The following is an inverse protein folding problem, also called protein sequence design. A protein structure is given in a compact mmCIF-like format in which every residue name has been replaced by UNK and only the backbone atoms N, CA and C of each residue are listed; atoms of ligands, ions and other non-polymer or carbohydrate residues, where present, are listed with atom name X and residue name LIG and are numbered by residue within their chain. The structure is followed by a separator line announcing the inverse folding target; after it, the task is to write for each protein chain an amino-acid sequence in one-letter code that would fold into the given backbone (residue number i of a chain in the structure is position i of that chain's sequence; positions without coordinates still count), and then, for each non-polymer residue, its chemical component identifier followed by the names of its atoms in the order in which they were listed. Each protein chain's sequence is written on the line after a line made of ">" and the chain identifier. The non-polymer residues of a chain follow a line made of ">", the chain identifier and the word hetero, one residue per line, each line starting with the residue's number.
data_IF_940550761806
#
_entry.id   IF_940550761806
#
_cell.length_a   1.000
_cell.length_b   1.000
_cell.length_c   1.000
_cell.angle_alpha   90.00
_cell.angle_beta   90.00
_cell.angle_gamma   90.00
#
_symmetry.space_group_name_H-M   'P 1'
#
loop_
_entity.id
_entity.type
_entity.pdbx_description
1 polymer ?
#
# COMPACT_ATOMS: atom_id res chain seq x y z
N UNK A 1 -27.60 -3.74 -2.59
CA UNK A 1 -26.09 -4.55 -3.29
C UNK A 1 -24.77 -3.77 -3.27
N UNK A 2 -23.70 -4.23 -2.48
CA UNK A 2 -22.36 -3.86 -2.37
C UNK A 2 -21.57 -3.97 -3.89
N UNK A 3 -20.91 -2.92 -4.19
CA UNK A 3 -19.94 -3.37 -5.37
C UNK A 3 -18.66 -3.43 -4.82
N UNK A 4 -17.52 -3.61 -5.76
CA UNK A 4 -16.42 -3.77 -5.24
C UNK A 4 -15.85 -2.38 -5.43
N UNK A 5 -14.88 -1.52 -4.47
CA UNK A 5 -14.18 -0.79 -4.58
C UNK A 5 -13.39 -0.36 -5.91
N UNK A 6 -12.47 -1.14 -6.10
CA UNK A 6 -11.96 -1.99 -6.87
C UNK A 6 -12.28 -1.66 -8.33
N UNK A 7 -12.72 -3.01 -8.88
CA UNK A 7 -13.37 -2.79 -10.12
C UNK A 7 -14.61 -2.84 -10.48
N UNK A 8 -15.59 -2.48 -9.44
CA UNK A 8 -16.94 -1.85 -9.31
C UNK A 8 -18.17 -3.06 -9.79
N UNK A 9 -17.64 -4.28 -9.60
CA UNK A 9 -18.14 -5.69 -9.53
C UNK A 9 -19.14 -5.61 -8.66
N UNK A 10 -20.11 -6.77 -8.52
CA UNK A 10 -21.03 -7.26 -7.28
C UNK A 10 -20.17 -7.98 -6.36
N UNK A 11 -20.37 -7.55 -4.78
CA UNK A 11 -19.75 -7.89 -3.70
C UNK A 11 -20.82 -9.43 -3.22
N UNK A 12 -19.54 -10.17 -2.78
CA UNK A 12 -20.38 -11.65 -2.06
C UNK A 12 -19.76 -10.98 -0.48
N UNK A 13 -20.57 -11.58 0.18
CA UNK A 13 -20.34 -11.65 1.96
C UNK A 13 -19.36 -12.92 2.37
N UNK A 14 -18.41 -11.88 2.75
CA UNK A 14 -16.95 -13.11 3.17
C UNK A 14 -16.70 -13.07 4.50
N UNK A 15 -16.50 -12.49 5.39
CA UNK A 15 -16.18 -12.66 6.72
C UNK A 15 -17.32 -11.84 7.41
N UNK A 16 -17.75 -11.46 8.91
CA UNK A 16 -18.06 -10.71 9.78
C UNK A 16 -17.60 -11.35 10.94
N UNK A 17 -17.12 -10.31 11.89
CA UNK A 17 -16.51 -9.72 13.21
C UNK A 17 -17.56 -8.85 14.03
N UNK A 18 -17.12 -9.22 15.20
CA UNK A 18 -18.54 -7.94 16.03
C UNK A 18 -17.99 -6.56 15.78
N UNK A 19 -17.15 -6.31 15.02
CA UNK A 19 -17.27 -4.60 14.33
C UNK A 19 -17.89 -4.51 13.12
N UNK A 20 -17.40 -5.21 12.39
CA UNK A 20 -17.58 -5.16 10.62
C UNK A 20 -17.41 -6.24 9.89
N UNK A 21 -18.65 -6.09 8.98
CA UNK A 21 -18.98 -7.23 7.42
C UNK A 21 -17.56 -6.95 6.93
N UNK A 22 -16.76 -7.96 5.60
CA UNK A 22 -16.20 -8.06 5.36
C UNK A 22 -16.73 -8.36 3.78
N UNK A 23 -16.13 -8.11 2.38
CA UNK A 23 -16.66 -8.17 1.28
C UNK A 23 -15.80 -8.75 0.55
N UNK A 24 -16.33 -9.96 -0.15
CA UNK A 24 -15.08 -10.32 -1.16
C UNK A 24 -15.32 -10.05 -3.10
N UNK A 25 -14.61 -9.85 -3.86
CA UNK A 25 -15.12 -10.09 -5.03
C UNK A 25 -14.19 -11.22 -5.99
N UNK A 26 -14.98 -11.74 -6.44
CA UNK A 26 -14.53 -12.92 -7.23
C UNK A 26 -14.20 -12.02 -8.88
N UNK A 27 -14.14 -11.17 -9.04
CA UNK A 27 -13.78 -10.68 -10.41
C UNK A 27 -11.96 -10.18 -10.00
N UNK A 28 -11.88 -9.66 -8.59
CA UNK A 28 -10.42 -9.04 -8.68
C UNK A 28 -9.57 -9.75 -7.71
N UNK A 29 -10.62 -10.27 -6.62
CA UNK A 29 -10.13 -10.98 -5.50
C UNK A 29 -9.58 -10.29 -4.14
N UNK A 30 -10.15 -8.78 -4.50
CA UNK A 30 -10.31 -8.01 -3.25
C UNK A 30 -11.03 -8.29 -2.38
N UNK A 31 -10.97 -8.05 -1.12
CA UNK A 31 -11.55 -8.26 0.25
C UNK A 31 -11.32 -7.06 0.66
N UNK A 32 -12.71 -6.07 1.11
CA UNK A 32 -12.91 -4.81 1.55
C UNK A 32 -13.83 -5.07 2.80
N UNK A 33 -13.61 -3.91 4.05
CA UNK A 33 -14.65 -3.81 4.71
C UNK A 33 -15.82 -2.93 4.61
N UNK A 34 -17.08 -3.05 5.14
CA UNK A 34 -17.90 -2.48 4.96
C UNK A 34 -17.60 -0.59 4.71
N UNK A 35 -18.25 -0.09 3.81
CA UNK A 35 -18.04 1.30 3.65
C UNK A 35 -18.37 2.10 5.03
N UNK A 36 -19.91 1.53 5.61
CA UNK A 36 -20.12 2.04 6.55
C UNK A 36 -19.26 2.17 7.87
N UNK A 37 -18.56 1.09 7.78
CA UNK A 37 -17.94 0.95 9.18
C UNK A 37 -16.47 1.99 9.12
N UNK A 38 -16.37 2.38 8.04
CA UNK A 38 -15.10 3.28 7.44
C UNK A 38 -14.97 4.13 9.23
N UNK A 39 -13.94 4.54 9.72
CA UNK A 39 -13.52 5.77 10.86
C UNK A 39 -13.46 7.49 10.06
N UNK A 40 -14.22 8.24 10.30
CA UNK A 40 -14.08 9.41 9.59
C UNK A 40 -12.25 10.23 10.52
N UNK A 41 -12.33 11.35 9.25
CA UNK A 41 -10.84 11.47 9.08
C UNK A 41 -9.74 11.69 10.43
N UNK A 42 -10.92 12.29 11.88
CA UNK A 42 -10.74 12.60 12.72
C UNK A 42 -9.97 11.12 13.71
N UNK A 43 -11.24 10.34 14.01
CA UNK A 43 -10.67 9.25 14.41
C UNK A 43 -9.63 8.59 13.69
N UNK A 44 -9.64 8.50 12.24
CA UNK A 44 -8.38 7.63 11.68
C UNK A 44 -7.13 8.74 12.05
N UNK A 45 -6.72 9.73 11.98
CA UNK A 45 -5.51 10.67 12.49
C UNK A 45 -5.45 10.54 14.07
N UNK A 46 -6.24 10.29 14.81
CA UNK A 46 -6.40 9.57 15.98
C UNK A 46 -5.76 8.57 16.25
N UNK A 47 -6.07 7.58 15.51
CA UNK A 47 -5.70 6.32 15.58
C UNK A 47 -3.70 5.82 15.06
N UNK A 48 -4.02 6.93 13.80
CA UNK A 48 -2.06 6.88 13.48
C UNK A 48 -1.38 7.36 14.74
N UNK A 49 -2.25 8.45 15.12
CA UNK A 49 -1.25 9.30 16.34
C UNK A 49 -0.68 7.81 17.15
N UNK A 50 -1.12 7.28 17.41
CA UNK A 50 -0.63 5.90 18.25
C UNK A 50 0.34 5.19 17.83
N UNK A 51 1.28 5.59 16.40
CA UNK A 51 2.23 4.92 15.69
C UNK A 51 3.38 5.79 15.78
N UNK A 52 4.68 5.04 16.70
CA UNK A 52 5.78 5.38 16.55
C UNK A 52 6.92 4.90 15.21
N UNK A 53 7.17 5.96 14.66
CA UNK A 53 8.25 5.29 13.27
C UNK A 53 9.63 5.93 13.89
N UNK A 54 10.70 5.28 14.01
CA UNK A 54 11.63 6.43 14.73
C UNK A 54 12.79 5.54 13.58
N UNK A 55 13.58 6.40 12.94
CA UNK A 55 14.78 5.89 11.68
C UNK A 55 15.96 5.95 12.37
N UNK A 56 15.38 5.90 13.67
CA UNK A 56 16.91 5.11 14.40
C UNK A 56 16.91 3.78 14.73
N UNK A 57 15.57 3.32 14.76
CA UNK A 57 15.15 1.97 15.53
C UNK A 57 15.70 0.78 14.20
N UNK A 58 16.53 -0.06 15.02
CA UNK A 58 17.28 -1.13 14.07
C UNK A 58 16.05 -2.02 13.81
N UNK A 59 15.44 -1.92 14.11
CA UNK A 59 14.11 -3.07 14.24
C UNK A 59 13.08 -2.51 12.91
N UNK A 60 13.03 -1.19 13.01
CA UNK A 60 12.00 -0.90 12.17
C UNK A 60 12.92 -0.88 10.43
N UNK A 61 14.25 -0.36 10.98
CA UNK A 61 14.85 -0.39 9.30
C UNK A 61 14.92 -1.76 9.20
N UNK A 62 15.37 -2.59 9.83
CA UNK A 62 15.00 -4.28 9.25
C UNK A 62 14.03 -4.64 8.53
N UNK A 63 12.89 -3.93 9.11
CA UNK A 63 11.63 -4.18 8.59
C UNK A 63 11.31 -3.42 7.09
N UNK A 64 11.74 -2.18 7.16
CA UNK A 64 11.58 -1.71 5.90
C UNK A 64 12.72 -2.13 5.13
N UNK A 65 13.80 -2.84 5.30
CA UNK A 65 14.61 -3.33 4.41
C UNK A 65 14.04 -4.40 3.83
N UNK A 66 13.09 -5.34 4.10
CA UNK A 66 12.60 -6.12 3.37
C UNK A 66 12.19 -5.88 2.21
N UNK A 67 11.95 -4.55 1.89
CA UNK A 67 11.60 -3.57 0.62
C UNK A 67 12.55 -3.05 0.00
N UNK A 68 13.41 -2.46 1.01
CA UNK A 68 14.57 -1.41 0.27
C UNK A 68 15.54 -2.30 -0.20
N UNK A 69 16.27 -3.49 0.56
CA UNK A 69 16.70 -4.29 -0.44
C UNK A 69 16.80 -4.79 -1.57
N UNK A 70 15.36 -5.58 -2.15
CA UNK A 70 15.56 -5.85 -3.67
C UNK A 70 15.01 -4.87 -4.31
N UNK A 71 14.05 -3.74 -3.76
CA UNK A 71 14.17 -2.73 -4.86
C UNK A 71 15.26 -1.93 -5.03
N UNK A 72 16.35 -1.83 -4.25
CA UNK A 72 17.98 -0.97 -4.66
C UNK A 72 18.74 -2.09 -5.47
N UNK A 73 18.61 -3.41 -5.58
CA UNK A 73 18.66 -4.34 -6.37
C UNK A 73 18.15 -4.23 -8.13
N UNK A 74 16.86 -3.13 -8.30
CA UNK A 74 16.58 -2.74 -9.57
C UNK A 74 17.14 -1.15 -9.58
N UNK A 75 17.84 -0.42 -8.71
CA UNK A 75 17.76 0.91 -8.97
C UNK A 75 18.80 1.38 -8.92
N UNK A 76 19.71 2.41 -9.71
CA UNK A 76 21.19 2.90 -10.06
C UNK A 76 20.91 3.99 -9.16
N UNK A 77 22.54 4.55 -8.92
CA UNK A 77 22.91 5.80 -7.96
C UNK A 77 22.17 7.48 -8.45
N UNK A 78 21.38 7.87 -7.65
CA UNK A 78 20.20 9.31 -8.47
C UNK A 78 19.20 9.03 -9.14
N UNK A 79 18.63 7.74 -9.10
CA UNK A 79 17.59 7.44 -9.58
C UNK A 79 16.48 8.41 -9.01
N UNK A 80 15.45 8.95 -8.92
CA UNK A 80 14.22 9.87 -8.07
C UNK A 80 13.25 8.85 -7.66
N UNK A 81 12.87 9.32 -6.21
CA UNK A 81 11.80 8.59 -5.71
C UNK A 81 10.98 8.99 -4.72
N UNK A 82 9.67 8.53 -5.32
CA UNK A 82 8.97 9.13 -3.83
C UNK A 82 8.38 7.68 -2.77
N UNK A 83 8.23 8.50 -1.62
CA UNK A 83 7.70 7.28 -0.59
C UNK A 83 6.42 8.03 -0.43
N UNK A 84 5.56 7.26 -1.03
CA UNK A 84 4.10 7.46 -0.68
C UNK A 84 3.24 7.12 0.76
N UNK A 85 2.75 7.97 1.49
CA UNK A 85 1.96 7.41 2.80
C UNK A 85 3.24 7.16 3.88
N UNK A 86 4.42 8.29 3.80
CA UNK A 86 5.64 8.01 4.43
C UNK A 86 5.28 7.93 6.08
N UNK A 87 4.15 8.87 6.62
CA UNK A 87 4.09 9.06 7.75
C UNK A 87 4.39 10.16 8.90
N UNK A 88 4.65 9.99 9.97
CA UNK A 88 5.51 11.11 10.62
C UNK A 88 6.80 10.94 10.70
N UNK A 89 7.65 9.45 10.62
CA UNK A 89 8.97 9.44 10.81
C UNK A 89 9.53 8.71 9.24
N UNK A 90 9.70 9.37 8.64
CA UNK A 90 9.88 8.81 6.97
C UNK A 90 11.45 7.90 6.91
N UNK A 91 11.50 7.01 7.24
CA UNK A 91 12.59 6.08 7.82
C UNK A 91 12.89 5.64 6.70
N UNK A 92 12.17 5.27 5.29
CA UNK A 92 12.24 4.42 4.13
C UNK A 92 13.14 5.10 3.17
N UNK A 93 12.75 6.82 3.24
CA UNK A 93 13.32 7.56 2.27
C UNK A 93 14.33 8.15 3.01
N UNK A 94 15.16 8.06 4.07
CA UNK A 94 16.76 8.38 4.69
C UNK A 94 17.17 7.03 4.27
N UNK A 95 16.61 6.08 4.18
CA UNK A 95 17.51 4.37 3.86
C UNK A 95 17.74 4.44 2.23
N UNK A 96 17.12 5.19 2.13
CA UNK A 96 17.18 4.94 0.38
C UNK A 96 17.91 6.12 0.02
N UNK A 97 17.94 7.54 0.50
CA UNK A 97 19.19 8.48 0.12
C UNK A 97 20.16 8.12 0.72
N UNK A 98 20.61 7.30 1.93
CA UNK A 98 21.61 7.38 2.48
C UNK A 98 22.31 5.79 1.14
N UNK A 99 21.01 5.57 0.51
CA UNK A 99 22.17 4.42 -1.01
C UNK A 99 21.88 5.06 -2.18
N UNK A 100 22.05 6.26 -2.14
CA UNK A 100 22.82 7.07 -2.96
C UNK A 100 21.20 7.72 -3.58
N UNK A 101 20.01 7.52 -3.52
CA UNK A 101 18.75 7.87 -4.39
C UNK A 101 18.57 9.49 -3.79
N UNK A 102 17.99 10.15 -5.04
CA UNK A 102 17.26 11.66 -4.43
C UNK A 102 15.71 10.94 -4.12
N UNK A 103 15.08 11.72 -2.73
CA UNK A 103 13.74 10.87 -2.57
C UNK A 103 12.79 12.20 -2.39
N UNK A 104 11.69 12.56 -2.58
CA UNK A 104 10.79 13.24 -1.79
C UNK A 104 9.85 12.30 -1.23
N UNK A 105 9.12 12.93 -0.67
CA UNK A 105 7.85 12.88 0.66
C UNK A 105 6.63 12.72 0.53
N UNK A 106 5.61 12.19 0.65
CA UNK A 106 4.43 12.77 0.35
C UNK A 106 3.52 11.59 1.55
N UNK A 107 3.24 12.42 2.67
CA UNK A 107 1.92 11.68 3.26
C UNK A 107 0.54 12.47 3.71
N UNK A 108 -0.86 12.51 3.70
CA UNK A 108 -1.66 13.54 3.68
C UNK A 108 -1.98 13.90 5.13
N UNK A 109 -1.52 13.15 5.72
CA UNK A 109 -1.42 13.81 7.24
C UNK A 109 -0.70 14.20 7.91
N UNK A 110 0.85 13.72 7.70
CA UNK A 110 1.78 14.13 8.26
C UNK A 110 2.97 15.46 7.02
N UNK A 111 2.89 14.77 5.98
CA UNK A 111 3.92 15.41 5.04
C UNK A 111 3.18 15.88 3.99
N UNK A 112 2.01 16.50 3.60
CA UNK A 112 1.26 16.44 2.82
C UNK A 112 2.38 17.96 1.60
N UNK A 113 2.48 17.04 0.76
CA UNK A 113 3.04 17.59 -0.82
C UNK A 113 2.45 17.66 -2.10
N UNK A 114 1.30 18.38 -2.24
CA UNK A 114 1.24 18.05 -3.18
C UNK A 114 2.32 18.64 -4.50
N UNK A 115 2.95 19.34 -4.61
CA UNK A 115 3.88 19.11 -5.65
C UNK A 115 4.39 17.72 -6.07
N UNK A 116 4.79 16.96 -4.97
CA UNK A 116 5.39 15.58 -5.28
C UNK A 116 4.60 15.00 -6.27
N UNK A 117 3.18 15.30 -6.35
CA UNK A 117 1.75 14.42 -7.11
C UNK A 117 1.91 14.61 -8.46
N UNK A 118 2.80 16.17 -8.78
CA UNK A 118 2.47 16.46 -10.07
C UNK A 118 3.19 16.06 -10.79
N UNK A 119 3.97 15.24 -10.47
CA UNK A 119 5.50 14.86 -10.82
C UNK A 119 5.77 13.39 -11.53
N UNK A 120 6.67 12.67 -12.35
CA UNK A 120 6.91 11.33 -12.39
C UNK A 120 8.22 10.78 -11.67
N UNK A 121 8.17 9.53 -11.21
CA UNK A 121 9.33 9.15 -10.54
C UNK A 121 9.73 7.85 -11.30
N UNK A 122 11.46 7.55 -10.97
CA UNK A 122 12.21 6.54 -11.90
C UNK A 122 11.67 5.49 -10.54
N UNK A 123 11.01 5.48 -9.09
CA UNK A 123 10.63 4.48 -8.43
C UNK A 123 9.40 5.48 -7.34
N UNK A 124 8.98 4.30 -6.59
CA UNK A 124 8.15 4.68 -5.98
C UNK A 124 7.96 4.00 -4.72
N UNK A 125 7.91 4.14 -3.29
CA UNK A 125 7.32 3.50 -2.38
C UNK A 125 5.83 3.52 -1.29
N UNK A 126 5.13 2.47 -1.29
CA UNK A 126 4.12 2.55 -0.66
C UNK A 126 4.24 1.31 0.32
N UNK A 127 4.45 1.88 1.43
CA UNK A 127 4.90 0.61 2.91
C UNK A 127 3.78 0.81 3.60
N UNK A 128 2.96 -0.37 4.58
CA UNK A 128 1.93 -0.30 5.24
C UNK A 128 0.70 1.11 5.02
N UNK A 129 0.45 1.35 3.75
CA UNK A 129 -0.69 2.32 2.69
C UNK A 129 -1.68 1.52 2.34
N UNK A 130 -1.43 0.93 1.40
CA UNK A 130 -2.91 0.48 0.43
C UNK A 130 -3.99 -0.12 0.96
N UNK A 131 -3.55 -1.10 2.43
CA UNK A 131 -4.51 -1.40 3.04
C UNK A 131 -5.69 -0.26 3.26
N UNK A 132 -5.45 0.79 3.93
CA UNK A 132 -6.17 2.11 3.92
C UNK A 132 -6.59 2.57 2.63
N UNK A 133 -6.69 2.18 1.19
CA UNK A 133 -7.29 2.59 0.01
C UNK A 133 -8.84 2.41 0.41
N UNK A 134 -9.62 3.46 0.74
CA UNK A 134 -11.07 3.58 1.10
C UNK A 134 -11.70 3.53 -0.85
N UNK A 135 -10.85 4.21 -1.69
CA UNK A 135 -10.97 4.08 -3.06
C UNK A 135 -10.36 3.84 -4.11
N UNK A 136 -9.72 2.30 -3.78
CA UNK A 136 -8.92 1.51 -4.71
C UNK A 136 -8.22 1.51 -6.23
N UNK A 137 -9.79 2.07 -6.53
CA UNK A 137 -9.67 2.24 -7.86
C UNK A 137 -9.00 3.80 -8.69
N UNK A 138 -9.37 4.86 -7.58
CA UNK A 138 -8.99 5.86 -7.93
C UNK A 138 -7.28 6.03 -7.39
N UNK A 139 -7.42 5.34 -6.09
CA UNK A 139 -5.90 5.26 -5.48
C UNK A 139 -5.09 4.50 -5.84
N UNK A 140 -5.13 3.45 -6.71
CA UNK A 140 -4.28 2.87 -7.68
C UNK A 140 -3.97 3.61 -8.67
N UNK A 141 -5.01 4.17 -9.24
CA UNK A 141 -5.01 5.39 -10.98
C UNK A 141 -3.26 5.89 -10.49
N UNK A 142 -3.75 7.09 -9.07
CA UNK A 142 -3.18 7.78 -8.99
C UNK A 142 -1.57 7.70 -8.59
N UNK A 143 -1.80 6.25 -7.65
CA UNK A 143 0.05 6.06 -7.27
C UNK A 143 0.68 4.95 -8.51
N UNK A 144 -0.15 4.57 -9.63
CA UNK A 144 0.64 4.16 -10.45
C UNK A 144 0.93 4.93 -11.54
N UNK A 145 0.21 6.25 -11.62
CA UNK A 145 0.55 7.53 -12.52
C UNK A 145 1.91 7.95 -12.14
N UNK A 146 2.27 8.21 -11.32
CA UNK A 146 3.69 8.64 -10.42
C UNK A 146 4.39 8.03 -10.97
N UNK A 147 4.69 6.67 -11.41
CA UNK A 147 5.64 6.06 -11.74
C UNK A 147 5.71 6.12 -13.26
N UNK A 148 7.12 6.26 -13.84
CA UNK A 148 7.52 6.10 -15.02
C UNK A 148 7.02 5.03 -16.02
N UNK A 149 6.69 4.92 -17.55
CA UNK A 149 7.33 3.52 -18.01
C UNK A 149 8.97 3.06 -17.37
N UNK A 150 8.87 1.82 -17.38
CA UNK A 150 10.05 1.32 -17.19
C UNK A 150 10.76 1.34 -15.83
N UNK A 151 10.07 2.18 -15.02
CA UNK A 151 9.91 2.31 -13.24
C UNK A 151 9.08 1.56 -12.82
N UNK A 152 9.77 1.45 -11.26
CA UNK A 152 9.54 0.46 -10.00
C UNK A 152 8.39 1.33 -9.22
N UNK A 153 7.05 0.57 -8.87
CA UNK A 153 6.48 0.81 -7.80
C UNK A 153 6.87 -0.80 -6.41
N UNK A 154 7.24 -0.13 -5.20
CA UNK A 154 7.50 -1.32 -4.42
C UNK A 154 6.12 -1.03 -3.34
N UNK A 155 5.70 -2.15 -2.83
CA UNK A 155 3.81 -2.33 -2.04
C UNK A 155 4.80 -3.30 -1.20
N UNK A 156 4.90 -2.74 0.34
CA UNK A 156 4.61 -3.58 1.44
C UNK A 156 3.50 -3.54 2.02
N UNK A 157 2.54 -5.10 1.94
CA UNK A 157 1.39 -4.91 2.75
C UNK A 157 1.24 -6.63 2.86
N UNK A 158 0.24 -6.73 3.97
CA UNK A 158 0.07 -8.10 4.32
C UNK A 158 -0.96 -8.69 3.15
N UNK A 159 -1.35 -10.02 2.88
CA UNK A 159 -1.91 -10.57 1.93
C UNK A 159 -2.75 -11.74 2.69
N UNK A 160 -3.91 -11.61 1.89
CA UNK A 160 -4.56 -11.96 1.96
C UNK A 160 -5.07 -13.76 1.61
N UNK A 161 -4.98 -15.01 2.76
CA UNK A 161 -4.49 -16.11 2.09
C UNK A 161 -5.39 -17.20 1.89
N UNK A 162 -6.43 -16.94 2.86
CA UNK A 162 -7.90 -17.56 2.73
C UNK A 162 -8.79 -16.89 3.43
N UNK A 163 -9.62 -17.33 3.19
CA UNK A 163 -11.31 -17.34 4.38
C UNK A 163 -10.90 -17.55 5.45
N UNK A 164 -10.10 -18.95 5.85
CA UNK A 164 -10.47 -19.16 7.23
C UNK A 164 -9.37 -18.50 8.53
N UNK A 165 -8.29 -17.94 7.28
CA UNK A 165 -7.15 -17.48 8.03
C UNK A 165 -7.65 -15.68 8.27
N UNK A 166 -8.11 -15.10 7.34
CA UNK A 166 -8.58 -14.31 7.15
C UNK A 166 -9.69 -13.87 8.75
N UNK A 167 -10.41 -15.18 8.54
CA UNK A 167 -11.45 -14.57 10.03
C UNK A 167 -10.64 -14.55 11.38
N UNK A 168 -9.82 -15.29 11.50
CA UNK A 168 -8.86 -14.94 12.91
C UNK A 168 -7.37 -14.26 12.38
N UNK A 169 -7.56 -13.30 11.80
CA UNK A 169 -6.48 -12.36 11.34
C UNK A 169 -6.61 -10.81 11.77
N UNK A 170 -5.59 -10.96 13.13
CA UNK A 170 -5.59 -9.77 13.39
C UNK A 170 -5.26 -8.27 12.79
N UNK A 171 -4.65 -8.33 11.63
CA UNK A 171 -4.51 -7.62 11.11
C UNK A 171 -5.67 -6.69 9.93
N UNK A 172 -6.90 -7.47 10.26
CA UNK A 172 -8.29 -6.99 9.85
C UNK A 172 -8.57 -6.11 10.68
N UNK A 173 -8.21 -6.44 12.31
CA UNK A 173 -8.71 -5.58 13.31
C UNK A 173 -8.51 -4.60 13.46
N UNK A 174 -7.32 -3.97 13.11
CA UNK A 174 -7.26 -2.65 12.76
C UNK A 174 -8.25 -1.59 12.30
N UNK A 175 -9.23 -0.82 12.95
CA UNK A 175 -10.35 -0.06 12.06
C UNK A 175 -9.85 0.46 10.63
N UNK A 176 -8.49 1.00 10.68
CA UNK A 176 -8.35 1.94 9.48
C UNK A 176 -8.00 0.90 8.26
N UNK A 177 -7.33 -0.51 8.56
CA UNK A 177 -7.46 -1.36 7.29
C UNK A 177 -8.85 -1.22 6.19
N UNK A 178 -9.04 -1.14 5.12
CA UNK A 178 -10.30 -1.57 4.51
C UNK A 178 -10.17 -1.76 3.23
N UNK A 179 -9.10 -2.08 2.84
CA UNK A 179 -8.83 -2.74 1.88
C UNK A 179 -7.80 -3.86 1.91
N UNK A 180 -8.03 -5.14 1.54
CA UNK A 180 -6.92 -6.32 1.45
C UNK A 180 -6.93 -7.19 0.54
N UNK A 181 -5.73 -7.26 0.03
CA UNK A 181 -5.12 -7.73 -0.95
C UNK A 181 -4.65 -9.07 -1.38
N UNK A 182 -4.90 -10.11 -2.61
CA UNK A 182 -4.29 -11.47 -2.54
C UNK A 182 -3.26 -11.35 -3.25
N UNK A 183 -2.30 -11.93 -3.56
CA UNK A 183 -1.65 -12.55 -5.06
C UNK A 183 -2.34 -12.19 -6.30
N UNK A 184 -3.92 -12.82 -6.19
CA UNK A 184 -4.36 -12.88 -7.77
C UNK A 184 -5.33 -11.20 -7.58
N UNK A 185 -5.05 -10.53 -6.54
CA UNK A 185 -5.75 -9.14 -6.47
C UNK A 185 -4.88 -8.18 -7.10
N UNK A 186 -3.03 -8.73 -6.93
CA UNK A 186 -2.17 -7.99 -7.20
C UNK A 186 -2.02 -8.08 -8.99
N UNK A 187 -2.11 -9.49 -9.27
CA UNK A 187 -1.90 -10.02 -10.60
C UNK A 187 -3.09 -9.21 -11.70
N UNK A 188 -4.36 -9.22 -11.14
CA UNK A 188 -5.57 -8.07 -11.68
C UNK A 188 -4.79 -6.93 -11.74
N UNK A 189 -4.43 -6.26 -10.98
CA UNK A 189 -3.97 -4.86 -10.83
C UNK A 189 -2.66 -5.14 -11.93
N UNK A 190 -2.35 -5.80 -12.15
CA UNK A 190 -0.63 -5.59 -13.32
C UNK A 190 -1.70 -5.50 -14.61
N UNK A 191 -2.34 -6.63 -15.11
CA UNK A 191 -3.17 -6.21 -16.21
C UNK A 191 -3.85 -5.05 -16.19
N UNK A 192 -4.83 -4.64 -15.07
CA UNK A 192 -5.27 -3.24 -14.79
C UNK A 192 -4.65 -2.04 -15.65
N UNK A 193 -3.28 -1.94 -14.81
CA UNK A 193 -2.39 -0.71 -15.12
C UNK A 193 -1.32 -1.22 -15.45
N UNK A 194 -1.06 -1.93 -16.40
CA UNK A 194 -0.22 -2.28 -16.97
C UNK A 194 1.59 -2.66 -16.16
N UNK A 195 1.21 -3.51 -15.11
CA UNK A 195 2.85 -3.79 -14.48
C UNK A 195 3.09 -5.03 -14.76
N UNK A 196 4.10 -5.14 -14.55
CA UNK A 196 4.89 -7.00 -14.35
C UNK A 196 4.94 -6.60 -12.40
N UNK A 197 4.31 -8.02 -12.25
CA UNK A 197 4.16 -7.97 -10.81
C UNK A 197 4.89 -8.85 -10.38
N UNK A 198 6.16 -8.74 -9.63
CA UNK A 198 6.75 -9.55 -8.89
C UNK A 198 6.94 -9.46 -7.27
N UNK A 199 6.70 -11.13 -6.83
CA UNK A 199 6.84 -10.91 -5.32
C UNK A 199 8.23 -11.42 -4.70
N UNK A 200 8.84 -10.69 -4.22
CA UNK A 200 10.11 -10.97 -3.31
C UNK A 200 10.17 -11.42 -2.01
N UNK A 201 8.91 -11.48 -1.03
CA UNK A 201 9.15 -11.81 0.30
C UNK A 201 7.42 -11.85 0.24
N UNK A 202 7.42 -12.46 0.97
CA UNK A 202 5.99 -12.87 1.79
C UNK A 202 4.80 -11.64 1.77
N UNK A 203 5.31 -10.49 2.35
CA UNK A 203 4.73 -9.00 1.90
C UNK A 203 4.85 -8.10 1.32
N UNK A 204 6.15 -8.37 0.36
CA UNK A 204 6.37 -7.42 -0.52
C UNK A 204 6.11 -7.84 -1.70
N UNK A 205 5.96 -7.04 -2.44
CA UNK A 205 5.86 -6.74 -4.30
C UNK A 205 6.59 -5.23 -4.74
N UNK A 206 7.11 -5.96 -5.72
CA UNK A 206 8.08 -5.08 -7.18
C UNK A 206 7.06 -5.36 -8.09
N UNK A 207 6.57 -3.92 -8.49
CA UNK A 207 6.00 -4.01 -10.03
C UNK A 207 6.67 -2.94 -10.54
N UNK A 208 6.79 -3.20 -11.82
CA UNK A 208 7.74 -2.48 -12.81
C UNK A 208 6.26 -1.89 -14.03
N UNK A 209 6.50 -0.54 -14.26
CA UNK A 209 5.78 -0.41 -15.01
C UNK A 209 6.06 -0.67 -16.49
N UNK A 210 4.98 -1.01 -17.36
CA UNK A 210 5.62 -1.49 -18.85
C UNK A 210 5.10 0.01 -19.54
#
# INVERSE_FOLDING_TARGET
>A
MLHCPLCSRRVEPYVEDRRRAYFHCARCDLVSADPGSHLDAAAERAYYDLHENDPADRGYRRFLGRLAGPLLGRLSPGMRGLDYGCGPGPTLSVMLEEAGMHMEVHDPLYRPNPGALGRHYDFVTCTEVVEHFRRPAEDWGRLTALVRPGGWLGIMTKLVISRERFAAWHYKDDPTHVSFYSPATFEWLGVRFGLAVERVDRDVLLLQKR
#
